data_IF_893971520473
#
_entry.id   IF_893971520473
#
_cell.length_a   1.000
_cell.length_b   1.000
_cell.length_c   1.000
_cell.angle_alpha   90.00
_cell.angle_beta   90.00
_cell.angle_gamma   90.00
#
_symmetry.space_group_name_H-M   'P 1'
#
loop_
_entity.id
_entity.type
_entity.pdbx_description
1 polymer ?
#
# COMPACT_ATOMS: atom_id res chain seq x y z
N UNK A 1 13.77 -28.88 -8.06
CA UNK A 1 13.79 -27.59 -9.56
C UNK A 1 14.56 -26.45 -9.09
N UNK A 2 15.96 -26.89 -10.16
CA UNK A 2 16.38 -25.15 -9.49
C UNK A 2 15.74 -23.87 -10.62
N UNK A 3 15.56 -22.79 -10.20
CA UNK A 3 15.55 -21.79 -10.51
C UNK A 3 16.52 -20.81 -10.54
N UNK A 4 17.38 -21.23 -12.14
CA UNK A 4 17.47 -19.65 -12.88
C UNK A 4 16.91 -18.70 -13.19
N UNK A 5 17.67 -17.37 -12.55
CA UNK A 5 17.56 -16.58 -13.01
C UNK A 5 18.26 -15.42 -13.72
N UNK A 6 17.59 -15.00 -15.07
CA UNK A 6 18.52 -14.91 -16.01
C UNK A 6 18.62 -13.33 -16.49
N UNK A 7 19.35 -12.55 -15.81
CA UNK A 7 19.54 -10.94 -16.27
C UNK A 7 19.02 -10.58 -17.74
N UNK A 8 18.41 -10.12 -17.95
CA UNK A 8 17.74 -9.06 -18.95
C UNK A 8 18.07 -7.92 -19.04
N UNK A 9 19.20 -7.38 -19.64
CA UNK A 9 19.96 -5.73 -19.91
C UNK A 9 18.47 -5.01 -20.93
N UNK A 10 18.06 -4.32 -20.51
CA UNK A 10 17.51 -3.67 -21.03
C UNK A 10 15.74 -3.77 -20.64
N UNK A 11 15.76 -4.47 -19.91
CA UNK A 11 14.42 -4.03 -18.70
C UNK A 11 13.53 -2.69 -19.15
N UNK A 12 12.73 -2.47 -19.91
CA UNK A 12 12.00 -1.21 -19.82
C UNK A 12 11.40 -0.83 -18.90
N UNK A 13 12.03 -0.22 -17.42
CA UNK A 13 10.53 0.35 -16.64
C UNK A 13 10.97 1.40 -16.80
N UNK A 14 9.05 1.07 -17.35
CA UNK A 14 8.46 2.69 -17.09
C UNK A 14 8.25 3.35 -15.89
N UNK A 15 8.93 4.48 -15.37
CA UNK A 15 8.70 5.15 -14.39
C UNK A 15 7.37 5.24 -14.24
N UNK A 16 7.33 4.63 -12.57
CA UNK A 16 5.67 4.44 -11.79
C UNK A 16 5.30 6.12 -11.41
N UNK A 17 4.71 7.02 -12.63
CA UNK A 17 4.14 8.15 -11.88
C UNK A 17 3.27 8.26 -10.85
N UNK A 18 3.59 8.45 -9.99
CA UNK A 18 3.03 7.78 -8.50
C UNK A 18 2.34 8.92 -8.18
N UNK A 19 2.03 10.23 -8.79
CA UNK A 19 1.19 11.61 -8.25
C UNK A 19 -0.52 10.79 -8.95
N UNK A 20 -0.16 10.03 -10.05
CA UNK A 20 -1.47 9.34 -10.15
C UNK A 20 -1.90 8.44 -9.51
N UNK A 21 -0.93 7.30 -9.01
CA UNK A 21 -1.42 6.48 -7.94
C UNK A 21 -1.59 6.58 -6.91
N UNK A 22 -1.14 7.82 -6.35
CA UNK A 22 -1.74 9.04 -5.02
C UNK A 22 -2.47 9.31 -5.25
N UNK A 23 -3.31 10.22 -6.62
CA UNK A 23 -4.29 10.58 -6.41
C UNK A 23 -5.96 9.20 -6.65
N UNK A 24 -5.40 8.26 -7.16
CA UNK A 24 -6.16 7.15 -7.48
C UNK A 24 -6.47 6.51 -5.87
N UNK A 25 -5.34 6.35 -5.36
CA UNK A 25 -5.82 5.78 -3.58
C UNK A 25 -6.36 6.40 -2.85
N UNK A 26 -5.83 8.25 -2.90
CA UNK A 26 -6.79 9.34 -2.17
C UNK A 26 -8.36 8.91 -2.41
N UNK A 27 -8.76 8.71 -3.98
CA UNK A 27 -10.35 8.51 -4.21
C UNK A 27 -10.37 7.40 -3.34
N UNK A 28 -10.06 6.68 -2.79
CA UNK A 28 -10.70 5.49 -2.21
C UNK A 28 -10.73 5.34 -1.04
N UNK A 29 -10.21 6.75 -0.24
CA UNK A 29 -10.16 6.36 1.45
C UNK A 29 -11.54 6.52 1.58
N UNK A 30 -11.95 5.12 2.72
CA UNK A 30 -13.20 5.41 3.29
C UNK A 30 -13.97 4.99 2.69
N UNK A 31 -13.54 4.36 1.40
CA UNK A 31 -14.43 3.63 0.18
C UNK A 31 -14.59 1.92 0.70
N UNK A 32 -16.02 1.24 1.37
CA UNK A 32 -15.72 -0.07 1.53
C UNK A 32 -15.58 -1.00 0.51
N UNK A 33 -14.93 -2.13 0.75
CA UNK A 33 -14.42 -3.28 -0.06
C UNK A 33 -13.46 -2.43 -1.59
N UNK A 34 -12.95 -1.65 -1.01
CA UNK A 34 -12.07 -1.12 -2.08
C UNK A 34 -10.34 -0.94 -1.64
N UNK A 35 -10.40 -1.53 -0.35
CA UNK A 35 -8.77 -1.12 0.49
C UNK A 35 -7.63 -1.82 -0.24
N UNK A 36 -7.85 -3.13 -0.75
CA UNK A 36 -7.49 -4.20 -1.69
C UNK A 36 -6.87 -4.00 -2.78
N UNK A 37 -7.76 -3.49 -3.67
CA UNK A 37 -7.88 -2.81 -4.61
C UNK A 37 -6.33 -1.33 -4.52
N UNK A 38 -6.67 -0.48 -3.60
CA UNK A 38 -5.69 0.64 -3.24
C UNK A 38 -4.25 0.17 -2.77
N UNK A 39 -4.22 -0.69 -2.23
CA UNK A 39 -3.21 -1.65 -1.67
C UNK A 39 -2.28 -2.16 -2.95
N UNK A 40 -3.47 -2.31 -3.79
CA UNK A 40 -2.50 -3.34 -5.24
C UNK A 40 -2.00 -1.77 -5.99
N UNK A 41 -2.33 -1.04 -5.96
CA UNK A 41 -1.21 0.09 -6.86
C UNK A 41 0.02 -0.01 -6.48
N UNK A 42 0.30 -0.32 -5.19
CA UNK A 42 1.27 0.12 -4.74
C UNK A 42 1.96 -1.04 -4.46
N UNK A 43 2.55 -1.84 -5.58
CA UNK A 43 3.35 -3.07 -5.92
C UNK A 43 4.71 -3.02 -4.78
N UNK A 44 5.12 -2.01 -4.17
CA UNK A 44 6.61 -2.05 -3.76
C UNK A 44 6.29 -2.00 -2.03
N UNK A 45 4.81 -1.77 -1.62
CA UNK A 45 4.48 -1.84 -0.63
C UNK A 45 5.04 -2.84 0.66
N UNK A 46 5.26 -3.05 1.48
CA UNK A 46 6.21 -3.52 2.22
C UNK A 46 5.13 -3.26 4.06
N UNK A 47 4.48 -4.55 4.53
CA UNK A 47 3.76 -4.63 5.87
C UNK A 47 5.05 -4.03 7.03
N UNK A 48 4.65 -2.79 7.28
CA UNK A 48 5.43 -2.19 8.77
C UNK A 48 5.13 -2.59 10.49
N UNK A 49 3.51 -2.26 10.55
CA UNK A 49 3.17 -3.05 11.44
C UNK A 49 1.55 -3.21 11.36
N UNK A 50 1.10 -4.33 12.78
CA UNK A 50 -0.43 -4.42 12.69
C UNK A 50 -0.67 -3.73 13.84
N UNK A 51 -1.84 -3.24 13.91
CA UNK A 51 -2.63 -3.08 15.07
C UNK A 51 -3.76 -4.13 15.32
N UNK A 52 -3.47 -5.12 16.29
CA UNK A 52 -4.32 -5.98 16.27
C UNK A 52 -5.91 -5.57 17.20
N UNK A 53 -5.97 -3.93 17.71
CA UNK A 53 -6.46 -4.00 18.79
C UNK A 53 -7.80 -3.29 17.27
N UNK A 54 -7.07 -2.42 16.98
CA UNK A 54 -8.01 -1.41 15.89
C UNK A 54 -8.55 0.03 16.81
N UNK A 55 -8.95 0.66 16.42
CA UNK A 55 -9.52 1.79 16.36
C UNK A 55 -11.09 1.78 16.87
N UNK A 56 -11.81 0.89 17.05
CA UNK A 56 -12.99 0.22 17.09
C UNK A 56 -13.62 -0.57 16.11
N UNK A 57 -12.94 -0.57 15.05
CA UNK A 57 -13.02 -1.45 13.54
C UNK A 57 -12.91 -2.45 12.71
N UNK A 58 -11.76 -3.02 13.95
CA UNK A 58 -11.11 -4.15 13.94
C UNK A 58 -9.56 -3.83 13.22
N UNK A 59 -8.73 -4.86 13.39
CA UNK A 59 -6.73 -4.97 12.73
C UNK A 59 -6.56 -4.06 11.42
N UNK A 60 -5.85 -3.42 12.60
CA UNK A 60 -5.54 -2.30 11.38
C UNK A 60 -3.98 -2.53 10.67
N UNK A 61 -3.73 -2.73 9.53
CA UNK A 61 -2.52 -2.80 8.97
C UNK A 61 -1.52 -1.30 8.17
N UNK A 62 -0.43 -1.33 8.57
CA UNK A 62 0.01 -0.37 8.19
C UNK A 62 1.31 -1.04 6.85
N UNK A 63 1.09 -0.06 5.76
CA UNK A 63 1.71 -0.34 4.65
C UNK A 63 2.21 0.68 3.93
N UNK A 64 4.13 0.25 4.10
CA UNK A 64 5.08 1.30 3.59
C UNK A 64 5.18 1.09 1.93
N UNK A 65 5.10 2.53 1.51
CA UNK A 65 5.61 2.09 -0.09
C UNK A 65 6.77 3.30 -0.35
N UNK A 66 7.96 2.66 -0.95
CA UNK A 66 9.28 3.58 -0.84
C UNK A 66 9.54 4.09 -1.91
N UNK A 67 8.53 3.66 -2.95
CA UNK A 67 8.55 4.26 -4.38
C UNK A 67 7.61 5.81 -3.83
N UNK A 68 6.67 6.00 -3.12
CA UNK A 68 5.76 6.97 -3.25
C UNK A 68 5.71 7.32 -2.13
N UNK A 69 6.99 7.20 -1.19
CA UNK A 69 7.24 7.37 0.21
C UNK A 69 5.75 8.18 0.94
N UNK A 70 5.06 6.73 1.46
CA UNK A 70 3.82 7.05 1.97
C UNK A 70 4.02 5.38 2.92
N UNK A 71 2.91 5.79 3.88
CA UNK A 71 2.18 4.80 4.50
C UNK A 71 0.89 4.20 4.32
N UNK A 72 -0.01 3.54 3.84
CA UNK A 72 -1.84 3.38 3.57
C UNK A 72 -1.53 2.86 4.83
N UNK A 73 -2.57 3.14 5.82
CA UNK A 73 -3.56 2.49 6.98
C UNK A 73 -4.56 1.89 6.60
N UNK A 74 -4.94 0.17 6.53
CA UNK A 74 -5.61 -0.30 5.81
C UNK A 74 -6.66 -0.96 7.27
N UNK A 75 -8.11 -1.03 6.84
CA UNK A 75 -9.01 -1.47 7.80
C UNK A 75 -8.81 -3.24 7.56
N UNK A 76 -8.68 -4.02 8.07
CA UNK A 76 -8.93 -5.77 7.63
C UNK A 76 -10.21 -5.62 7.03
N UNK A 77 -11.25 -5.40 7.82
CA UNK A 77 -12.77 -6.37 8.15
C UNK A 77 -14.08 -5.67 7.15
N UNK A 78 -13.42 -4.23 6.68
CA UNK A 78 -14.18 -3.79 6.08
C UNK A 78 -13.65 -3.76 4.92
N UNK A 79 -12.41 -4.12 4.82
CA UNK A 79 -11.32 -3.57 3.56
C UNK A 79 -11.27 -2.35 3.24
N UNK A 80 -10.90 -1.66 4.06
CA UNK A 80 -10.70 -0.20 3.27
C UNK A 80 -9.57 0.54 3.83
N UNK A 81 -9.03 1.13 2.77
CA UNK A 81 -8.02 2.12 3.30
C UNK A 81 -8.19 3.43 4.37
N UNK A 82 -8.25 3.71 5.62
CA UNK A 82 -8.60 4.74 6.56
C UNK A 82 -7.61 5.81 5.81
N UNK A 83 -6.58 6.19 5.82
CA UNK A 83 -6.03 6.98 5.65
C UNK A 83 -4.73 6.84 5.07
N UNK A 84 -3.84 7.83 4.35
CA UNK A 84 -2.43 8.03 3.92
C UNK A 84 -1.48 8.88 4.50
N UNK A 85 -0.59 8.70 4.70
CA UNK A 85 0.57 9.42 4.95
C UNK A 85 1.79 9.49 4.73
N UNK A 86 2.62 10.60 4.81
CA UNK A 86 3.70 10.49 3.94
C UNK A 86 4.67 10.32 5.12
N UNK A 87 5.79 9.19 4.32
CA UNK A 87 6.94 8.53 4.96
C UNK A 87 6.70 7.34 5.82
N UNK A 88 7.52 6.67 5.92
CA UNK A 88 7.16 5.10 6.97
C UNK A 88 6.96 5.38 8.07
N UNK A 89 5.45 5.25 8.64
CA UNK A 89 4.94 5.92 9.95
C UNK A 89 4.00 4.97 10.48
N UNK A 90 3.55 4.25 11.76
CA UNK A 90 2.20 4.20 12.21
C UNK A 90 1.63 4.78 12.72
N UNK A 91 1.84 6.05 13.24
CA UNK A 91 1.66 7.18 14.16
C UNK A 91 0.44 8.48 12.96
N UNK A 92 -0.44 7.94 13.01
CA UNK A 92 -1.59 8.60 12.34
C UNK A 92 -2.59 9.24 13.25
#
# INVERSE_FOLDING_TARGET
IEMSASYVEGAVTTPTEWDAVLEEARSLIQVDGQGAYALSLFTDKVLIETDTIGVGTGPVDYYYSAGADVTLKYERSYDVVLDIMDGETSAF
#
